data_IF_648789141179
#
_entry.id   IF_648789141179
#
_cell.length_a   1.000
_cell.length_b   1.000
_cell.length_c   1.000
_cell.angle_alpha   90.00
_cell.angle_beta   90.00
_cell.angle_gamma   90.00
#
_symmetry.space_group_name_H-M   'P 1'
#
loop_
_entity.id
_entity.type
_entity.pdbx_description
1 polymer ?
#
# COMPACT_ATOMS: atom_id res chain seq x y z
N UNK A 1 -17.88 16.64 48.28
CA UNK A 1 -18.05 15.14 49.18
C UNK A 1 -17.02 14.90 49.01
N UNK A 2 -16.20 14.05 50.02
CA UNK A 2 -15.33 13.37 50.19
C UNK A 2 -15.87 12.45 50.25
N UNK A 3 -14.83 11.07 49.37
CA UNK A 3 -14.90 9.74 49.75
C UNK A 3 -13.36 8.90 48.99
N UNK A 4 -12.42 9.16 50.20
CA UNK A 4 -11.83 7.87 50.03
C UNK A 4 -12.05 6.56 49.98
N UNK A 5 -11.42 5.66 49.40
CA UNK A 5 -11.38 4.31 49.53
C UNK A 5 -10.43 3.62 48.87
N UNK A 6 -8.91 3.31 49.76
CA UNK A 6 -7.77 2.40 49.62
C UNK A 6 -8.27 0.96 48.92
N UNK A 7 -8.28 0.51 48.40
CA UNK A 7 -8.63 -1.20 48.34
C UNK A 7 -6.94 -1.14 47.52
N UNK A 8 -6.32 -2.70 47.95
CA UNK A 8 -5.42 -3.34 48.08
C UNK A 8 -4.85 -4.32 46.57
N UNK A 9 -3.73 -4.07 46.39
CA UNK A 9 -3.11 -4.92 45.33
C UNK A 9 -3.87 -5.71 44.48
N UNK A 10 -4.12 -7.15 44.09
CA UNK A 10 -4.14 -8.25 43.53
C UNK A 10 -3.62 -8.13 42.46
N UNK A 11 -2.57 -8.81 42.06
CA UNK A 11 -1.94 -9.19 40.44
C UNK A 11 -2.15 -10.95 40.49
N UNK A 12 -3.41 -10.43 39.54
CA UNK A 12 -3.57 -11.90 38.74
C UNK A 12 -2.30 -11.96 36.96
N UNK A 13 -1.59 -12.36 37.37
CA UNK A 13 -1.05 -12.92 36.39
C UNK A 13 -1.42 -13.94 35.65
N UNK A 14 -2.38 -13.20 34.92
CA UNK A 14 -3.06 -14.38 33.67
C UNK A 14 -1.94 -14.26 32.91
N UNK A 15 -0.73 -15.76 32.81
CA UNK A 15 0.06 -16.52 31.91
C UNK A 15 -1.09 -16.65 30.77
N UNK A 16 -1.17 -15.53 30.29
CA UNK A 16 -2.01 -16.08 28.27
C UNK A 16 -0.92 -16.75 27.77
N UNK A 17 -0.49 -18.32 27.36
CA UNK A 17 0.54 -18.47 26.46
C UNK A 17 -0.76 -18.65 25.14
N UNK A 18 -0.12 -17.64 25.02
CA UNK A 18 -0.31 -17.27 23.28
C UNK A 18 0.31 -18.41 23.05
N UNK A 19 0.30 -19.04 21.87
CA UNK A 19 0.47 -19.83 21.17
C UNK A 19 1.31 -19.28 20.49
N UNK A 20 3.23 -19.50 20.52
CA UNK A 20 3.82 -19.76 19.82
C UNK A 20 3.68 -19.52 18.00
N UNK A 21 2.85 -18.57 17.30
CA UNK A 21 2.85 -19.32 15.78
C UNK A 21 4.17 -18.74 15.57
N UNK A 22 5.17 -19.49 14.71
CA UNK A 22 6.45 -19.35 14.96
C UNK A 22 6.60 -18.46 13.63
N UNK A 23 6.90 -17.24 14.79
CA UNK A 23 7.26 -15.73 13.66
C UNK A 23 8.80 -15.86 12.70
N UNK A 24 9.17 -17.47 12.31
CA UNK A 24 10.22 -17.78 11.50
C UNK A 24 9.86 -16.96 9.91
N UNK A 25 8.53 -16.88 9.44
CA UNK A 25 8.50 -17.12 7.90
C UNK A 25 8.60 -15.50 7.97
N UNK A 26 8.20 -14.77 8.56
CA UNK A 26 7.94 -13.29 8.44
C UNK A 26 8.99 -12.49 8.84
N UNK A 27 10.42 -13.22 9.02
CA UNK A 27 11.57 -12.39 9.62
C UNK A 27 12.34 -12.56 8.57
N UNK A 28 12.30 -13.08 7.02
CA UNK A 28 13.18 -13.91 6.02
C UNK A 28 13.09 -12.43 4.87
N UNK A 29 14.45 -11.81 4.89
CA UNK A 29 14.62 -10.89 3.85
C UNK A 29 14.45 -11.26 2.38
N UNK A 30 13.74 -10.65 1.59
CA UNK A 30 13.27 -11.29 0.68
C UNK A 30 14.88 -10.83 0.07
N UNK A 31 15.39 -12.56 -0.77
CA UNK A 31 16.40 -12.38 -1.21
C UNK A 31 15.99 -12.64 -3.28
N UNK A 32 14.81 -13.02 -3.11
CA UNK A 32 14.27 -14.30 -4.21
C UNK A 32 14.11 -13.54 -5.27
N UNK A 33 13.57 -12.27 -4.88
CA UNK A 33 12.82 -11.45 -6.17
C UNK A 33 14.03 -10.13 -6.79
N UNK A 34 15.21 -10.10 -5.63
CA UNK A 34 15.87 -9.10 -6.08
C UNK A 34 16.54 -9.22 -7.97
N UNK A 35 16.84 -10.27 -8.33
CA UNK A 35 17.00 -10.14 -9.77
C UNK A 35 15.60 -10.77 -11.06
N UNK A 36 14.34 -10.59 -10.62
CA UNK A 36 13.17 -10.82 -11.10
C UNK A 36 13.21 -9.81 -12.00
N UNK A 37 13.28 -9.44 -13.18
CA UNK A 37 13.18 -8.70 -14.48
C UNK A 37 11.46 -8.18 -14.32
N UNK A 38 10.65 -9.12 -13.98
CA UNK A 38 8.87 -8.77 -13.74
C UNK A 38 8.86 -7.50 -12.58
N UNK A 39 9.98 -7.80 -11.40
CA UNK A 39 9.52 -6.91 -10.50
C UNK A 39 10.19 -5.50 -10.93
N UNK A 40 11.16 -5.41 -11.55
CA UNK A 40 11.86 -3.84 -12.33
C UNK A 40 11.09 -3.93 -13.39
N UNK A 41 10.32 -2.96 -12.92
CA UNK A 41 8.92 -2.07 -13.89
C UNK A 41 9.66 -0.33 -14.68
N UNK A 42 10.95 0.00 -13.88
CA UNK A 42 11.02 1.37 -14.16
C UNK A 42 12.10 1.47 -15.43
N UNK A 43 11.93 2.32 -16.48
CA UNK A 43 12.59 2.59 -17.76
C UNK A 43 13.74 2.82 -17.22
N UNK A 44 15.14 2.25 -18.25
CA UNK A 44 16.76 2.21 -18.00
C UNK A 44 16.77 3.87 -17.88
N UNK A 45 17.91 3.75 -17.25
CA UNK A 45 18.21 5.59 -16.86
C UNK A 45 18.05 6.58 -18.01
N UNK A 46 18.47 5.99 -19.23
CA UNK A 46 18.94 6.70 -20.77
C UNK A 46 17.65 6.78 -21.35
N UNK A 47 16.52 6.23 -20.77
CA UNK A 47 15.31 6.40 -21.43
C UNK A 47 14.17 7.02 -19.97
N UNK A 48 14.81 8.45 -19.82
CA UNK A 48 14.14 9.04 -18.96
C UNK A 48 12.90 9.61 -19.43
N UNK A 49 13.12 10.41 -20.59
CA UNK A 49 11.52 10.36 -21.85
C UNK A 49 10.51 9.46 -21.55
N UNK A 50 10.90 7.85 -21.39
CA UNK A 50 9.77 6.91 -21.27
C UNK A 50 9.09 6.96 -19.96
N UNK A 51 8.83 7.50 -19.31
CA UNK A 51 8.53 7.83 -17.77
C UNK A 51 6.76 6.67 -17.48
N UNK A 52 6.05 6.48 -18.48
CA UNK A 52 5.33 5.72 -18.08
C UNK A 52 5.62 4.31 -17.48
N UNK A 53 5.21 3.43 -16.42
CA UNK A 53 5.74 2.43 -16.01
C UNK A 53 4.46 1.24 -16.74
N UNK A 54 4.51 0.33 -16.66
CA UNK A 54 3.25 -0.88 -16.66
C UNK A 54 2.93 -0.22 -18.85
N UNK A 55 3.82 0.20 -19.42
CA UNK A 55 3.36 0.19 -20.71
C UNK A 55 2.93 -1.10 -21.78
N UNK A 56 2.01 -1.37 -22.44
CA UNK A 56 1.63 -2.55 -22.94
C UNK A 56 1.43 -3.22 -21.66
N UNK A 57 1.27 -2.65 -20.90
CA UNK A 57 0.19 -3.82 -19.80
C UNK A 57 -0.90 -3.46 -19.05
N UNK A 58 -0.99 -1.86 -18.97
CA UNK A 58 -2.05 -1.02 -18.98
C UNK A 58 -2.40 -0.16 -19.67
N UNK A 59 -2.86 -0.89 -20.60
CA UNK A 59 -3.58 -0.41 -22.20
C UNK A 59 -4.81 0.33 -22.21
N UNK A 60 -5.29 0.67 -23.38
CA UNK A 60 -6.25 1.74 -23.99
C UNK A 60 -7.28 0.74 -23.77
N UNK A 61 -6.65 -0.76 -24.59
CA UNK A 61 -8.23 -1.67 -24.59
C UNK A 61 -8.57 -2.50 -23.71
N UNK A 62 -7.42 -2.69 -22.20
CA UNK A 62 -8.10 -2.96 -21.18
C UNK A 62 -9.04 -2.15 -19.96
N UNK A 63 -8.24 -1.02 -20.33
CA UNK A 63 -9.07 0.45 -19.58
C UNK A 63 -9.44 1.66 -20.66
N UNK A 64 -10.47 1.33 -21.21
CA UNK A 64 -11.05 2.39 -22.83
C UNK A 64 -11.16 3.64 -21.94
N UNK A 65 -11.23 4.16 -21.03
CA UNK A 65 -11.15 5.44 -20.31
C UNK A 65 -10.11 5.80 -20.30
N UNK A 66 -9.15 5.47 -20.28
CA UNK A 66 -7.67 5.84 -19.69
C UNK A 66 -6.62 6.27 -20.41
N UNK A 67 -6.36 7.87 -20.22
CA UNK A 67 -6.23 8.76 -20.64
C UNK A 67 -4.62 8.95 -21.30
N UNK A 68 -4.39 8.18 -21.92
CA UNK A 68 -2.52 8.07 -22.28
C UNK A 68 -2.73 8.64 -23.65
N UNK A 69 -1.28 8.62 -23.96
CA UNK A 69 -0.89 9.33 -25.42
C UNK A 69 -1.01 8.84 -26.66
N UNK A 70 -0.39 7.18 -26.16
CA UNK A 70 -0.93 5.76 -26.88
C UNK A 70 -1.75 4.88 -26.37
N UNK A 71 -1.94 4.19 -27.78
CA UNK A 71 -2.59 2.96 -27.11
C UNK A 71 -2.04 2.25 -26.57
N UNK A 72 -0.73 2.18 -26.18
CA UNK A 72 0.38 1.62 -25.47
C UNK A 72 0.28 1.52 -23.49
N UNK A 73 -0.29 3.21 -23.12
CA UNK A 73 -0.80 3.23 -22.34
C UNK A 73 0.35 3.55 -21.44
N UNK A 74 0.14 3.03 -20.42
CA UNK A 74 0.93 3.06 -18.91
C UNK A 74 0.89 4.22 -18.04
N UNK A 75 1.36 4.30 -17.05
CA UNK A 75 0.81 5.18 -15.74
C UNK A 75 2.33 6.18 -15.46
N UNK A 76 2.23 7.49 -15.12
CA UNK A 76 3.29 8.46 -15.02
C UNK A 76 3.58 9.00 -13.52
N UNK A 77 2.78 8.62 -13.02
CA UNK A 77 2.68 9.15 -11.82
C UNK A 77 3.17 8.22 -10.84
N UNK A 78 4.37 8.03 -10.18
CA UNK A 78 4.75 6.72 -9.58
C UNK A 78 5.83 7.63 -8.68
N UNK A 79 6.18 6.70 -7.70
CA UNK A 79 6.82 7.20 -6.84
C UNK A 79 8.30 5.84 -6.37
N UNK A 80 9.00 5.24 -6.83
CA UNK A 80 9.93 4.42 -6.99
C UNK A 80 10.65 4.42 -5.55
N UNK A 81 10.21 3.60 -4.58
CA UNK A 81 11.16 3.25 -3.38
C UNK A 81 10.22 4.21 -2.11
N UNK A 82 9.19 4.82 -2.59
CA UNK A 82 8.17 5.39 -1.66
C UNK A 82 7.03 4.63 -1.15
N UNK A 83 6.79 4.52 0.37
CA UNK A 83 5.34 3.73 -0.19
C UNK A 83 4.22 5.32 0.59
N UNK A 84 3.60 5.97 -0.43
CA UNK A 84 2.51 6.79 0.15
C UNK A 84 1.67 5.37 0.32
N UNK A 85 1.19 5.69 1.73
CA UNK A 85 0.05 5.50 2.37
C UNK A 85 -0.72 6.23 2.41
N UNK A 86 -1.88 5.66 2.34
CA UNK A 86 -3.45 6.05 2.67
C UNK A 86 -4.25 6.40 3.86
N UNK A 87 -5.21 7.03 3.96
CA UNK A 87 -6.12 7.86 5.14
C UNK A 87 -7.27 7.40 5.32
N UNK A 88 -7.94 6.58 4.82
CA UNK A 88 -9.34 6.22 4.60
C UNK A 88 -9.46 4.59 4.51
N UNK A 89 -9.80 4.30 3.68
CA UNK A 89 -9.22 2.77 3.71
C UNK A 89 -8.31 1.98 3.17
N UNK A 90 -8.46 0.76 3.17
CA UNK A 90 -7.42 -0.18 3.21
C UNK A 90 -7.67 -1.24 2.52
N UNK A 91 -7.53 -1.48 1.32
CA UNK A 91 -7.31 -3.19 0.83
C UNK A 91 -6.11 -3.52 0.00
N UNK A 92 -6.06 -4.61 1.27
CA UNK A 92 -4.46 -5.57 1.07
C UNK A 92 -4.88 -6.72 -0.19
N UNK A 93 -4.05 -6.87 -1.09
CA UNK A 93 -4.43 -7.66 -2.36
C UNK A 93 -2.57 -8.64 -2.21
N UNK A 94 -2.97 -9.97 -2.17
CA UNK A 94 -1.57 -11.05 -2.25
C UNK A 94 -1.18 -11.53 -3.66
N UNK A 95 -0.39 -12.25 -3.42
CA UNK A 95 0.57 -12.60 -5.08
C UNK A 95 -0.47 -13.74 -5.27
N UNK A 96 -1.96 -14.66 -4.04
CA UNK A 96 -2.66 -15.27 -4.63
C UNK A 96 -3.84 -14.60 -4.92
N UNK A 97 -3.94 -13.47 -5.20
CA UNK A 97 -5.03 -13.08 -5.78
C UNK A 97 -4.65 -11.98 -7.35
N UNK A 98 -3.24 -12.84 -7.61
CA UNK A 98 -3.43 -12.36 -8.77
C UNK A 98 -2.45 -10.81 -8.93
N UNK A 99 -1.68 -11.12 -7.84
CA UNK A 99 -0.66 -9.77 -7.68
C UNK A 99 0.95 -10.32 -7.91
N UNK A 100 1.74 -10.22 -9.32
CA UNK A 100 2.62 -10.62 -8.99
C UNK A 100 3.83 -9.21 -9.42
N UNK A 101 3.55 -8.24 -9.91
CA UNK A 101 3.83 -7.10 -10.12
C UNK A 101 3.40 -5.66 -9.56
N UNK A 102 3.85 -4.36 -9.97
CA UNK A 102 3.16 -3.62 -9.69
C UNK A 102 2.22 -3.03 -10.70
N UNK A 103 2.30 -3.47 -11.75
CA UNK A 103 1.48 -3.54 -13.01
C UNK A 103 -0.35 -4.41 -12.56
N UNK A 104 -0.45 -5.05 -11.57
CA UNK A 104 -1.11 -6.01 -11.68
C UNK A 104 -2.03 -4.73 -10.30
N UNK A 105 -1.31 -4.28 -9.54
CA UNK A 105 -1.95 -3.47 -8.35
C UNK A 105 -2.36 -2.23 -8.96
N UNK A 106 -1.54 -1.55 -10.06
CA UNK A 106 -2.08 -0.17 -10.26
C UNK A 106 -3.28 -0.64 -11.41
N UNK A 107 -3.63 -1.71 -11.63
CA UNK A 107 -4.83 -2.28 -13.18
C UNK A 107 -5.88 -2.47 -11.57
N UNK A 108 -5.42 -2.99 -10.31
CA UNK A 108 -6.97 -3.12 -9.43
C UNK A 108 -6.91 -2.06 -9.19
N UNK A 109 -6.58 -0.88 -8.75
CA UNK A 109 -7.14 0.28 -8.69
C UNK A 109 -7.91 0.99 -9.49
N UNK A 110 -7.26 0.84 -10.64
CA UNK A 110 -7.73 1.52 -11.93
C UNK A 110 -9.44 0.45 -11.93
N UNK A 111 -9.74 -0.86 -11.94
CA UNK A 111 -10.55 -1.83 -11.62
C UNK A 111 -11.76 -1.05 -10.64
N UNK A 112 -11.15 -0.23 -9.50
CA UNK A 112 -11.51 0.45 -8.57
C UNK A 112 -12.15 1.59 -8.28
N UNK A 113 -12.29 2.57 -9.15
CA UNK A 113 -12.14 3.47 -9.08
C UNK A 113 -13.21 4.42 -8.23
N UNK A 114 -14.29 4.28 -7.90
CA UNK A 114 -14.57 4.71 -6.56
C UNK A 114 -14.38 4.25 -5.28
N UNK A 115 -13.54 3.57 -5.06
CA UNK A 115 -12.66 3.19 -3.66
C UNK A 115 -11.21 3.20 -3.68
N UNK A 116 -10.75 3.30 -4.30
CA UNK A 116 -8.77 3.27 -5.05
C UNK A 116 -8.46 4.80 -5.90
N UNK A 117 -7.75 5.55 -5.06
CA UNK A 117 -6.98 6.71 -5.89
C UNK A 117 -5.39 6.30 -5.32
N UNK A 118 -5.25 5.50 -4.68
CA UNK A 118 -3.73 5.32 -4.65
C UNK A 118 -3.26 3.82 -4.26
N UNK A 119 -2.27 3.26 -4.97
CA UNK A 119 -1.57 2.06 -4.54
C UNK A 119 -0.23 2.03 -4.14
N UNK A 120 0.23 1.00 -3.41
CA UNK A 120 1.19 0.60 -3.09
C UNK A 120 1.55 -0.57 -3.28
N UNK A 121 2.48 -1.15 -4.53
CA UNK A 121 3.69 -2.50 -4.45
C UNK A 121 4.60 -2.77 -3.32
N UNK A 122 4.87 -3.40 -2.02
CA UNK A 122 5.80 -3.45 -1.04
C UNK A 122 5.68 -5.33 -0.65
N UNK A 123 6.57 -5.33 0.02
CA UNK A 123 6.30 -5.96 1.31
C UNK A 123 5.22 -5.57 2.25
N UNK A 124 4.28 -6.19 2.67
CA UNK A 124 3.54 -6.10 3.62
C UNK A 124 3.82 -6.32 5.12
N UNK A 125 4.70 -7.52 4.94
CA UNK A 125 4.93 -8.51 6.13
C UNK A 125 3.62 -8.66 6.81
N UNK A 126 2.66 -9.14 6.43
CA UNK A 126 1.78 -9.42 6.93
C UNK A 126 1.15 -10.80 6.57
N UNK A 127 0.66 -11.72 7.39
CA UNK A 127 0.23 -13.05 7.31
C UNK A 127 -0.68 -13.25 5.71
N UNK A 128 0.23 -13.88 4.92
CA UNK A 128 -0.40 -14.52 3.68
C UNK A 128 0.38 -13.46 2.72
N UNK A 129 1.05 -13.05 2.89
CA UNK A 129 1.63 -12.29 1.81
C UNK A 129 3.21 -13.02 1.39
N UNK A 130 3.14 -14.49 2.31
CA UNK A 130 4.27 -15.93 1.50
C UNK A 130 5.32 -15.13 1.60
N UNK A 131 6.13 -14.32 1.53
CA UNK A 131 7.56 -13.57 1.78
C UNK A 131 7.39 -12.71 -0.24
N UNK A 132 6.36 -12.28 -0.41
CA UNK A 132 6.32 -11.80 -1.96
C UNK A 132 5.74 -10.64 -0.94
N UNK A 133 6.13 -9.72 -2.23
CA UNK A 133 5.53 -8.29 -2.59
C UNK A 133 3.91 -8.03 -2.67
N UNK A 134 3.52 -7.25 -2.38
CA UNK A 134 1.94 -7.48 -1.86
C UNK A 134 1.33 -6.39 -2.54
N UNK A 135 0.14 -5.65 -2.93
CA UNK A 135 -0.53 -4.54 -3.56
C UNK A 135 -1.27 -4.28 -2.18
N UNK A 136 -1.45 -2.75 -1.81
CA UNK A 136 -2.32 -2.56 -0.96
C UNK A 136 -2.54 -1.42 -1.65
N UNK A 137 -4.23 -0.80 -1.46
CA UNK A 137 -4.81 -0.28 -2.31
C UNK A 137 -5.86 0.87 -1.29
N UNK A 138 -5.66 2.24 -1.34
CA UNK A 138 -6.28 3.22 -0.95
C UNK A 138 -7.12 4.08 -1.49
N UNK A 139 -7.75 4.69 -0.52
CA UNK A 139 -8.99 5.62 -0.74
C UNK A 139 -8.43 7.32 -1.17
N UNK A 140 -7.34 7.31 -0.59
CA UNK A 140 -6.89 8.98 -0.85
C UNK A 140 -5.64 9.08 0.02
N UNK A 141 -4.84 9.35 -0.41
CA UNK A 141 -3.16 9.62 0.28
C UNK A 141 -2.85 10.15 1.60
N UNK A 142 -1.79 10.20 2.33
CA UNK A 142 -1.45 10.59 3.53
C UNK A 142 -1.22 12.38 3.28
N UNK A 143 -1.40 12.29 5.03
CA UNK A 143 -1.99 14.16 4.53
C UNK A 143 -0.74 14.46 5.59
N UNK A 144 -0.60 15.43 5.72
CA UNK A 144 0.26 16.58 6.70
C UNK A 144 0.01 16.59 8.20
N UNK A 145 1.16 16.26 8.36
CA UNK A 145 1.36 16.01 10.41
C UNK A 145 0.17 16.84 11.45
N UNK A 146 0.21 18.11 10.37
CA UNK A 146 -0.74 19.43 10.87
C UNK A 146 -2.25 19.03 10.51
N UNK A 147 -2.64 18.32 9.88
CA UNK A 147 -4.10 17.73 9.69
C UNK A 147 -4.65 16.63 10.36
N UNK A 148 -5.55 16.66 11.46
CA UNK A 148 -6.43 15.60 12.20
C UNK A 148 -7.72 15.20 11.17
N UNK A 149 -7.26 14.16 10.72
CA UNK A 149 -9.11 13.42 10.47
C UNK A 149 -9.87 13.05 11.77
N UNK A 150 -11.18 13.47 12.03
CA UNK A 150 -11.76 13.07 12.84
C UNK A 150 -13.14 12.38 12.09
N UNK A 151 -13.17 11.01 12.17
CA UNK A 151 -14.00 9.66 11.78
C UNK A 151 -15.61 9.96 12.52
N UNK A 152 -16.64 10.18 12.49
CA UNK A 152 -17.64 9.52 12.55
C UNK A 152 -17.86 7.77 12.28
N UNK A 153 -17.71 7.30 13.51
CA UNK A 153 -17.76 5.72 13.26
C UNK A 153 -19.31 4.94 13.16
N UNK A 154 -19.57 5.96 14.03
CA UNK A 154 -21.15 5.76 14.62
C UNK A 154 -22.08 5.62 13.17
N UNK A 155 -21.93 6.96 12.55
CA UNK A 155 -22.52 7.40 11.43
C UNK A 155 -22.28 6.78 9.78
N UNK A 156 -20.87 6.65 9.82
CA UNK A 156 -20.19 5.61 8.49
C UNK A 156 -20.34 4.52 8.43
N UNK A 157 -20.83 4.16 6.86
CA UNK A 157 -20.62 2.82 6.56
C UNK A 157 -19.36 2.74 5.48
N UNK A 158 -19.06 1.59 4.97
CA UNK A 158 -18.80 0.77 3.98
C UNK A 158 -16.97 1.19 4.06
N UNK A 159 -16.50 1.78 5.63
CA UNK A 159 -15.28 1.94 5.24
C UNK A 159 -14.67 0.53 5.90
N UNK A 160 -13.02 0.04 6.08
CA UNK A 160 -12.14 -0.41 6.92
C UNK A 160 -11.44 0.87 8.02
N UNK A 161 -10.97 0.60 9.09
CA UNK A 161 -10.37 1.41 9.69
C UNK A 161 -8.80 0.73 9.83
N UNK A 162 -7.81 1.87 9.38
CA UNK A 162 -6.82 1.64 8.82
C UNK A 162 -5.98 0.78 10.18
N UNK A 163 -4.98 -0.06 9.78
CA UNK A 163 -3.98 -0.48 10.58
C UNK A 163 -3.12 0.26 11.18
N UNK A 164 -2.88 -0.09 12.47
CA UNK A 164 -2.70 0.66 13.71
C UNK A 164 -0.96 1.80 12.63
N UNK A 165 -0.49 0.64 12.37
CA UNK A 165 1.35 0.63 11.79
C UNK A 165 1.04 2.16 10.51
N UNK A 166 -0.47 1.95 9.55
CA UNK A 166 -0.48 2.57 8.70
C UNK A 166 -1.12 4.08 9.11
N UNK A 167 -0.41 4.53 9.86
CA UNK A 167 -1.05 6.49 10.39
C UNK A 167 -0.56 7.28 9.62
N UNK A 168 -2.02 7.38 9.04
CA UNK A 168 -1.89 8.64 7.79
C UNK A 168 -1.54 10.16 8.75
N UNK A 169 -1.53 10.24 10.05
CA UNK A 169 -1.02 11.61 10.25
C UNK A 169 0.53 11.66 10.84
N UNK A 170 1.75 10.58 10.15
CA UNK A 170 2.61 10.49 10.15
C UNK A 170 3.32 11.46 8.68
N UNK A 171 2.59 12.28 8.09
CA UNK A 171 2.61 12.60 7.17
C UNK A 171 3.98 14.14 6.98
N UNK A 172 4.96 13.74 7.25
CA UNK A 172 5.73 14.91 6.33
C UNK A 172 6.73 14.37 5.45
N UNK A 173 7.65 13.48 5.49
CA UNK A 173 8.07 12.32 4.81
C UNK A 173 7.50 11.19 4.64
N UNK A 174 7.11 10.72 3.19
CA UNK A 174 6.62 9.86 3.13
C UNK A 174 7.46 8.38 3.34
N UNK A 175 7.46 7.59 3.69
CA UNK A 175 7.86 6.53 4.20
C UNK A 175 8.65 5.76 2.95
N UNK A 176 9.50 4.68 3.28
CA UNK A 176 10.60 4.35 2.36
C UNK A 176 10.00 3.07 2.01
N UNK A 177 9.80 1.81 1.40
CA UNK A 177 9.42 0.99 0.96
C UNK A 177 10.64 -0.06 1.49
N UNK A 178 10.35 -1.44 1.69
CA UNK A 178 11.88 -2.33 2.52
C UNK A 178 11.13 -3.77 2.57
N UNK A 179 12.76 -4.45 1.95
CA UNK A 179 12.93 -5.86 2.12
C UNK A 179 12.91 -6.49 3.19
N UNK A 180 12.79 -6.30 4.29
CA UNK A 180 12.81 -6.27 5.84
C UNK A 180 11.78 -5.69 6.84
N UNK A 181 11.33 -6.40 8.02
CA UNK A 181 10.46 -5.86 8.83
C UNK A 181 11.60 -5.00 9.97
N UNK A 182 12.77 -4.95 9.65
CA UNK A 182 13.67 -4.24 10.98
C UNK A 182 13.95 -2.77 9.17
N UNK A 183 12.84 -2.27 8.69
CA UNK A 183 13.36 -1.14 7.95
C UNK A 183 14.96 -1.00 7.74
N UNK A 184 16.16 -1.77 7.55
CA UNK A 184 17.26 -1.65 7.07
C UNK A 184 17.90 -1.82 5.85
N UNK A 185 16.67 -2.50 5.26
CA UNK A 185 17.19 -2.72 3.91
C UNK A 185 16.21 -1.68 2.53
N UNK A 186 16.25 -0.97 1.95
CA UNK A 186 15.39 -0.15 1.06
C UNK A 186 15.23 -1.03 0.28
N UNK A 187 13.67 -1.32 -0.28
CA UNK A 187 13.16 -1.71 -1.34
C UNK A 187 13.48 -1.00 -2.34
N UNK A 188 14.05 -0.28 -3.41
CA UNK A 188 14.36 -0.06 -4.85
C UNK A 188 13.13 0.04 -5.68
N UNK A 189 12.72 -1.65 -5.44
CA UNK A 189 11.71 -1.77 -6.65
C UNK A 189 9.75 -2.03 -5.87
N UNK A 190 10.52 -1.67 -4.77
CA UNK A 190 8.70 -1.55 -4.15
C UNK A 190 8.51 0.21 -4.86
N UNK A 191 7.27 0.25 -4.94
CA UNK A 191 6.09 1.44 -5.90
C UNK A 191 5.04 1.60 -5.76
N UNK A 192 4.93 3.48 -4.61
CA UNK A 192 3.22 3.88 -4.55
C UNK A 192 2.40 4.44 -6.51
N UNK A 193 1.78 4.51 -6.57
CA UNK A 193 1.04 5.25 -7.31
C UNK A 193 0.06 5.63 -7.25
N UNK A 194 -0.12 6.92 -8.02
CA UNK A 194 -1.96 7.16 -8.05
C UNK A 194 -2.69 7.04 -8.95
N UNK A 195 -4.03 6.63 -9.15
CA UNK A 195 -5.12 6.44 -10.08
C UNK A 195 -6.34 7.67 -9.65
N UNK A 196 -6.97 8.18 -10.75
CA UNK A 196 -8.22 9.12 -10.30
C UNK A 196 -8.98 8.66 -11.79
N UNK A 197 -10.19 9.02 -11.41
CA UNK A 197 -11.58 9.03 -12.44
C UNK A 197 -11.93 10.64 -12.27
N UNK A 198 -12.28 11.02 -13.42
CA UNK A 198 -13.05 12.67 -13.60
C UNK A 198 -13.85 12.12 -13.30
N UNK A 199 -14.90 13.66 -13.67
CA UNK A 199 -16.25 14.07 -13.13
C UNK A 199 -16.77 13.45 -14.85
N UNK A 200 -15.73 13.38 -15.88
CA UNK A 200 -16.38 13.09 -16.93
C UNK A 200 -15.95 11.12 -17.84
N UNK A 201 -15.72 10.69 -16.35
CA UNK A 201 -14.91 9.10 -16.36
C UNK A 201 -14.30 8.80 -17.14
N UNK A 202 -13.25 9.87 -17.01
CA UNK A 202 -11.97 9.44 -17.36
C UNK A 202 -10.78 9.14 -16.62
N UNK A 203 -9.99 8.21 -16.64
CA UNK A 203 -9.40 7.09 -15.87
C UNK A 203 -7.53 7.84 -16.25
N UNK A 204 -7.14 8.17 -15.26
CA UNK A 204 -5.71 8.72 -15.16
C UNK A 204 -4.48 7.79 -13.76
N UNK A 205 -3.70 7.58 -14.72
CA UNK A 205 -2.74 7.61 -14.02
C UNK A 205 -1.04 7.97 -14.82
#
# INVERSE_FOLDING_TARGET
MYFQTTTVLSALILSSTVLGATLKGLRVRDQDDDSNSDINMFPSGDQYNDYAICKGKITKNQFPNLQAPSNDGGCVRYFPGIDITGVVTEVDLFFRDGIHNACDCAARCLEAPESCTNWVFKHAFKQGDDGKRSCTLYSSPNLPTNVTLQYDLGGSTGFQTLSPGNNPQKGCDAPLTFLDMANTQVDKYGVSGFAVRDTQGRQYC
#
